data_IF_852244038204
#
_entry.id   IF_852244038204
#
_cell.length_a   1.000
_cell.length_b   1.000
_cell.length_c   1.000
_cell.angle_alpha   90.00
_cell.angle_beta   90.00
_cell.angle_gamma   90.00
#
_symmetry.space_group_name_H-M   'P 1'
#
loop_
_entity.id
_entity.type
_entity.pdbx_description
1 polymer ?
#
# COMPACT_ATOMS: atom_id res chain seq x y z
N UNK A 1 -58.63 -5.30 -17.08
CA UNK A 1 -58.09 -5.95 -18.26
C UNK A 1 -56.25 -5.03 -17.96
N UNK A 2 -55.09 -5.64 -17.02
CA UNK A 2 -54.25 -6.71 -17.32
C UNK A 2 -53.35 -5.98 -18.29
N UNK A 3 -51.98 -5.87 -18.22
CA UNK A 3 -51.13 -6.38 -17.69
C UNK A 3 -49.82 -5.75 -16.89
N UNK A 4 -49.31 -6.72 -16.00
CA UNK A 4 -47.98 -7.04 -15.75
C UNK A 4 -46.72 -6.91 -16.50
N UNK A 5 -45.89 -6.64 -16.42
CA UNK A 5 -44.86 -7.52 -16.34
C UNK A 5 -43.35 -6.57 -16.23
N UNK A 6 -42.69 -6.70 -14.86
CA UNK A 6 -41.76 -7.12 -14.21
C UNK A 6 -40.47 -7.61 -15.44
N UNK A 7 -39.32 -7.16 -15.14
CA UNK A 7 -38.16 -7.39 -15.18
C UNK A 7 -36.85 -6.77 -14.61
N UNK A 8 -36.94 -6.87 -13.32
CA UNK A 8 -35.07 -6.95 -12.99
C UNK A 8 -34.02 -6.70 -13.79
N UNK A 9 -33.39 -5.95 -13.50
CA UNK A 9 -31.70 -5.83 -13.37
C UNK A 9 -31.39 -4.59 -12.07
N UNK A 10 -31.65 -5.32 -11.26
CA UNK A 10 -29.82 -6.06 -10.51
C UNK A 10 -28.26 -5.31 -11.26
N UNK A 11 -28.36 -4.77 -9.94
CA UNK A 11 -26.96 -4.45 -9.23
C UNK A 11 -25.68 -4.00 -9.65
N UNK A 12 -25.31 -2.94 -9.23
CA UNK A 12 -23.66 -2.78 -9.86
C UNK A 12 -23.55 -1.45 -8.82
N UNK A 13 -23.80 -2.46 -7.40
CA UNK A 13 -22.34 -1.85 -6.66
C UNK A 13 -21.39 -2.55 -6.75
N UNK A 14 -20.77 -1.72 -7.61
CA UNK A 14 -19.02 -1.31 -7.11
C UNK A 14 -18.71 0.07 -7.05
N UNK A 15 -18.89 0.01 -5.74
CA UNK A 15 -16.86 0.14 -4.85
C UNK A 15 -16.18 0.26 -6.10
N UNK A 16 -15.13 1.45 -6.29
CA UNK A 16 -14.45 1.79 -4.88
C UNK A 16 -13.59 2.87 -5.16
N UNK A 17 -13.22 3.23 -4.34
CA UNK A 17 -12.30 4.71 -3.94
C UNK A 17 -12.41 5.90 -5.27
N UNK A 18 -13.21 6.55 -4.90
CA UNK A 18 -12.68 8.06 -5.14
C UNK A 18 -10.85 8.46 -5.29
N UNK A 19 -11.07 8.86 -6.96
CA UNK A 19 -9.28 9.34 -6.43
C UNK A 19 -8.88 10.63 -5.43
N UNK A 20 -9.17 9.90 -4.09
CA UNK A 20 -8.29 10.55 -3.81
C UNK A 20 -6.63 11.34 -3.73
N UNK A 21 -6.68 12.49 -4.31
CA UNK A 21 -5.75 13.11 -4.38
C UNK A 21 -5.47 13.41 -3.17
N UNK A 22 -3.79 12.56 -3.30
CA UNK A 22 -2.77 11.91 -2.34
C UNK A 22 -2.58 13.23 -1.73
N UNK A 23 -2.96 14.26 -1.28
CA UNK A 23 -2.86 15.23 -0.01
C UNK A 23 -2.52 14.65 1.21
N UNK A 24 -1.15 14.81 1.70
CA UNK A 24 -0.74 13.79 2.67
C UNK A 24 -1.57 13.29 3.66
N UNK A 25 -0.65 11.78 4.34
CA UNK A 25 -1.64 11.31 5.47
C UNK A 25 -1.08 12.38 6.85
N UNK A 26 -2.65 12.48 6.73
CA UNK A 26 -3.16 13.27 8.41
C UNK A 26 -3.20 12.42 9.67
N UNK A 27 -3.48 11.15 9.59
CA UNK A 27 -3.23 10.41 10.62
C UNK A 27 -2.25 9.15 10.83
N UNK A 28 -1.83 8.21 11.98
CA UNK A 28 -1.48 6.98 11.19
C UNK A 28 -2.59 6.03 11.05
N UNK A 29 -3.33 6.16 11.24
CA UNK A 29 -4.64 5.08 10.80
C UNK A 29 -4.91 5.28 9.05
N UNK A 30 -4.92 6.28 8.44
CA UNK A 30 -5.02 7.04 6.54
C UNK A 30 -3.84 6.25 6.43
N UNK A 31 -2.71 5.94 7.26
CA UNK A 31 -1.26 5.53 6.76
C UNK A 31 -1.59 4.53 6.57
N UNK A 32 -1.63 2.87 7.72
CA UNK A 32 -2.09 2.53 7.83
C UNK A 32 -2.82 1.16 6.48
N UNK A 33 -4.09 1.92 6.57
CA UNK A 33 -4.88 1.25 5.73
C UNK A 33 -4.88 1.87 4.36
N UNK A 34 -3.61 2.94 3.58
CA UNK A 34 -3.19 3.29 2.64
C UNK A 34 -2.08 1.68 2.31
N UNK A 35 -0.80 1.43 3.51
CA UNK A 35 0.01 0.46 3.47
C UNK A 35 -0.55 -1.03 2.91
N UNK A 36 -2.13 -1.11 3.80
CA UNK A 36 -2.81 -2.41 3.70
C UNK A 36 -3.20 -2.37 2.72
N UNK A 37 -3.89 -1.36 1.95
CA UNK A 37 -4.33 -1.56 0.56
C UNK A 37 -3.02 -1.67 -0.52
N UNK A 38 -1.98 -1.46 0.19
CA UNK A 38 -0.26 -1.63 -1.11
C UNK A 38 -0.31 -2.64 -1.14
N UNK A 39 -0.19 -3.52 0.38
CA UNK A 39 -0.16 -4.59 0.49
C UNK A 39 -0.89 -5.84 -0.11
N UNK A 40 -2.29 -5.18 -0.02
CA UNK A 40 -3.21 -6.15 -0.27
C UNK A 40 -3.33 -6.27 -2.05
N UNK A 41 -3.17 -5.30 -2.66
CA UNK A 41 -2.80 -5.21 -4.06
C UNK A 41 -1.50 -5.95 -4.58
N UNK A 42 -0.64 -6.35 -3.89
CA UNK A 42 0.66 -6.64 -4.50
C UNK A 42 0.37 -7.98 -3.93
N UNK A 43 -0.32 -8.57 -3.16
CA UNK A 43 -0.76 -9.90 -2.82
C UNK A 43 -1.81 -10.96 -3.81
N UNK A 44 -2.95 -10.03 -3.98
CA UNK A 44 -3.49 -9.89 -5.04
C UNK A 44 -3.48 -10.10 -6.49
N UNK A 45 -1.93 -9.58 -6.80
CA UNK A 45 -1.20 -9.49 -8.29
C UNK A 45 -2.20 -8.04 -9.00
N UNK A 46 -2.39 -7.56 -8.35
CA UNK A 46 -3.26 -6.61 -9.34
C UNK A 46 -2.55 -5.28 -9.07
N UNK A 47 -1.92 -5.29 -8.34
CA UNK A 47 -0.62 -4.35 -8.77
C UNK A 47 0.98 -4.48 -8.48
N UNK A 48 1.80 -3.94 -9.64
CA UNK A 48 2.90 -4.81 -9.89
C UNK A 48 3.93 -4.40 -9.17
N UNK A 49 4.93 -4.89 -8.87
CA UNK A 49 6.06 -4.42 -7.48
C UNK A 49 6.44 -2.95 -7.70
N UNK A 50 6.65 -2.01 -9.00
CA UNK A 50 7.06 -1.12 -9.20
C UNK A 50 5.80 -0.02 -8.25
N UNK A 51 4.61 -0.25 -8.36
CA UNK A 51 3.68 0.00 -7.82
C UNK A 51 4.11 0.52 -5.90
N UNK A 52 4.22 -0.46 -5.76
CA UNK A 52 5.08 -0.77 -4.37
C UNK A 52 5.92 0.46 -3.89
N UNK A 53 6.89 0.52 -4.80
CA UNK A 53 8.14 1.06 -4.74
C UNK A 53 7.46 2.57 -4.84
N UNK A 54 7.52 2.81 -5.99
CA UNK A 54 6.15 4.60 -5.81
C UNK A 54 5.45 4.73 -4.77
N UNK A 55 4.52 4.09 -4.13
CA UNK A 55 3.79 3.96 -3.10
C UNK A 55 4.44 4.31 -1.59
N UNK A 56 5.60 2.93 -1.72
CA UNK A 56 6.86 3.68 -0.45
C UNK A 56 7.43 4.94 -0.71
N UNK A 57 7.93 5.10 -1.87
CA UNK A 57 8.55 6.31 -2.13
C UNK A 57 7.60 7.46 -1.49
N UNK A 58 7.08 7.69 -1.75
CA UNK A 58 5.92 8.30 -1.39
C UNK A 58 5.70 8.78 -0.34
N UNK A 59 5.24 7.65 0.78
CA UNK A 59 5.26 7.64 2.20
C UNK A 59 6.59 7.98 2.85
N UNK A 60 7.61 7.53 2.23
CA UNK A 60 8.73 8.42 2.61
C UNK A 60 9.15 9.73 2.87
N UNK A 61 8.92 10.07 2.06
CA UNK A 61 9.18 11.38 1.70
C UNK A 61 7.81 12.49 2.05
N UNK A 62 7.02 11.84 3.19
CA UNK A 62 6.17 12.51 3.71
C UNK A 62 6.72 12.79 4.88
N UNK A 63 6.48 14.88 5.24
CA UNK A 63 6.98 15.55 6.28
C UNK A 63 6.98 15.23 7.79
N UNK A 64 5.78 14.99 7.95
CA UNK A 64 5.43 14.03 9.12
C UNK A 64 5.47 12.69 9.13
N UNK A 65 6.36 11.75 8.52
CA UNK A 65 6.26 10.09 8.42
C UNK A 65 7.04 9.62 9.39
N UNK A 66 7.62 10.50 10.59
CA UNK A 66 8.59 9.78 11.52
C UNK A 66 7.31 9.84 12.50
N UNK A 67 6.38 10.68 12.55
CA UNK A 67 5.46 10.64 13.75
C UNK A 67 4.14 9.86 13.31
N UNK A 68 3.56 9.80 12.16
CA UNK A 68 3.35 8.64 11.59
C UNK A 68 3.50 7.07 11.45
N UNK A 69 4.96 6.76 11.39
CA UNK A 69 5.48 5.22 11.76
C UNK A 69 5.87 4.37 12.53
N UNK A 70 4.47 4.66 13.50
CA UNK A 70 4.31 3.51 14.56
C UNK A 70 4.99 1.83 14.22
N UNK A 71 5.63 1.27 15.22
CA UNK A 71 5.53 0.14 15.28
C UNK A 71 4.96 -0.91 14.16
N UNK A 72 3.73 -0.66 14.44
CA UNK A 72 2.52 -1.75 13.61
C UNK A 72 2.80 -0.81 11.89
N UNK A 73 2.92 0.08 11.66
CA UNK A 73 3.28 0.80 10.29
C UNK A 73 4.57 0.36 9.80
N UNK A 74 5.36 0.86 10.70
CA UNK A 74 6.62 0.10 10.37
C UNK A 74 6.76 -1.26 10.45
N UNK A 75 6.11 -2.25 10.25
CA UNK A 75 6.11 -3.92 10.29
C UNK A 75 5.42 -4.10 8.76
N UNK A 76 4.24 -3.33 8.62
CA UNK A 76 3.66 -3.11 7.40
C UNK A 76 4.72 -2.77 5.99
N UNK A 77 5.28 -1.84 6.01
CA UNK A 77 5.94 -1.32 5.16
C UNK A 77 7.57 -2.19 5.61
N UNK A 78 7.99 -2.84 6.37
CA UNK A 78 9.10 -3.37 6.15
C UNK A 78 8.81 -4.97 5.50
N UNK A 79 7.51 -5.55 5.45
CA UNK A 79 6.39 -6.77 5.23
C UNK A 79 6.39 -6.31 3.62
N UNK A 80 5.95 -4.78 2.40
CA UNK A 80 5.84 -4.96 1.45
C UNK A 80 7.16 -4.54 1.23
N UNK A 81 8.35 -3.93 1.38
CA UNK A 81 9.55 -4.00 1.32
C UNK A 81 10.40 -5.12 1.23
N UNK A 82 9.98 -5.81 2.15
CA UNK A 82 10.64 -7.68 1.93
C UNK A 82 9.89 -8.15 0.26
N UNK A 83 8.63 -8.14 0.14
CA UNK A 83 8.34 -8.44 -1.09
C UNK A 83 8.70 -8.42 -2.51
N UNK A 84 8.53 -6.61 -2.60
CA UNK A 84 9.67 -5.84 -3.26
C UNK A 84 10.96 -6.41 -3.83
N UNK A 85 11.68 -7.02 -2.78
CA UNK A 85 13.17 -7.42 -2.68
C UNK A 85 12.74 -8.46 -3.33
N UNK A 86 12.14 -9.84 -2.96
CA UNK A 86 11.61 -11.25 -3.38
C UNK A 86 11.26 -10.91 -4.51
N UNK A 87 10.73 -10.34 -5.39
CA UNK A 87 10.09 -9.94 -6.70
C UNK A 87 11.60 -9.58 -7.56
N UNK A 88 12.69 -9.44 -7.02
CA UNK A 88 14.04 -9.37 -7.75
C UNK A 88 14.17 -7.73 -8.28
N UNK A 89 13.89 -7.22 -6.93
CA UNK A 89 14.38 -5.70 -6.78
C UNK A 89 15.40 -5.61 -6.15
N UNK A 90 17.00 -5.13 -6.17
CA UNK A 90 17.58 -4.79 -5.43
C UNK A 90 17.47 -3.48 -5.29
N UNK A 91 17.14 -3.20 -3.77
CA UNK A 91 16.59 -1.69 -3.76
C UNK A 91 17.47 -1.69 -2.60
N UNK A 92 18.19 -0.75 -2.10
CA UNK A 92 18.85 -0.34 -0.67
C UNK A 92 17.74 -0.44 0.35
N UNK A 93 17.65 -1.50 1.28
CA UNK A 93 17.32 -0.82 2.42
C UNK A 93 16.89 0.34 2.99
N UNK A 94 15.50 0.71 3.44
CA UNK A 94 15.36 2.36 4.10
C UNK A 94 15.95 2.52 5.87
N UNK A 95 16.57 2.69 6.20
CA UNK A 95 17.14 2.88 7.54
C UNK A 95 16.45 3.75 8.54
N UNK A 96 15.09 4.37 7.86
CA UNK A 96 13.67 4.13 9.10
C UNK A 96 13.00 2.85 9.07
N UNK A 97 13.52 1.85 8.31
CA UNK A 97 12.63 0.20 8.47
C UNK A 97 13.41 -0.22 9.10
N UNK A 98 14.74 -0.42 8.58
CA UNK A 98 15.76 -1.39 8.84
C UNK A 98 16.43 -0.82 10.59
N UNK A 99 17.04 -1.75 11.07
CA UNK A 99 17.77 -1.30 12.25
C UNK A 99 19.48 -1.58 11.34
N UNK A 100 20.47 -0.97 11.86
CA UNK A 100 21.46 -0.83 10.85
C UNK A 100 22.39 -2.26 10.72
N UNK A 101 22.40 -3.02 12.05
CA UNK A 101 22.15 -4.38 11.73
C UNK A 101 21.65 -5.03 10.54
N UNK A 102 20.22 -4.88 10.01
CA UNK A 102 19.45 -5.73 9.23
C UNK A 102 19.65 -4.87 7.57
N UNK A 103 20.50 -4.00 7.55
CA UNK A 103 20.61 -3.55 6.26
C UNK A 103 21.02 -5.20 5.69
N UNK A 104 20.03 -5.48 4.77
CA UNK A 104 20.63 -6.69 4.03
C UNK A 104 21.69 -6.12 2.92
N UNK A 105 22.45 -7.08 2.98
CA UNK A 105 24.13 -7.01 2.34
C UNK A 105 23.34 -6.55 1.02
N UNK A 106 23.78 -4.98 0.51
CA UNK A 106 23.71 -5.00 -1.34
C UNK A 106 24.79 -5.89 -1.79
N UNK A 107 24.63 -6.82 -2.64
CA UNK A 107 25.44 -7.79 -3.26
C UNK A 107 26.56 -8.21 -2.49
N UNK A 108 26.53 -9.62 -1.99
CA UNK A 108 27.99 -10.14 -2.47
C UNK A 108 28.78 -9.93 -3.55
#
# INVERSE_FOLDING_TARGET
MAEKKNSKQAETKKADKAEKQIEGFSTKADLKAFLMDVRDKMTDGSAPPVYAVTAMNFVMNQPNIYELLDKTNKEICRDIWLRIAQAGFHLKAPPMLFSADEQVPAGS
#
